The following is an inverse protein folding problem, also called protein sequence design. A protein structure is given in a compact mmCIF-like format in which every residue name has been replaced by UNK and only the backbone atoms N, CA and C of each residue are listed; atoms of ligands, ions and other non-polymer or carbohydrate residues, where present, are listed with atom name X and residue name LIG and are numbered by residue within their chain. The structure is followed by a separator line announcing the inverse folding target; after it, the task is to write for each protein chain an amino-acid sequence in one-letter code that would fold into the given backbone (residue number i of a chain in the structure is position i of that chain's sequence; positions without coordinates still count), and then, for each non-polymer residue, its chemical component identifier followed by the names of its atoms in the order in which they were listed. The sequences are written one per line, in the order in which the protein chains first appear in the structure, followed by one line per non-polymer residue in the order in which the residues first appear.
data_IF_351552332570
#
_entry.id   IF_351552332570
#
_cell.length_a   1.000
_cell.length_b   1.000
_cell.length_c   1.000
_cell.angle_alpha   90.00
_cell.angle_beta   90.00
_cell.angle_gamma   90.00
#
_symmetry.space_group_name_H-M   'P 1'
#
loop_
_entity.id
_entity.type
_entity.pdbx_description
1 polymer ?
#
# COMPACT_ATOMS: atom_id res chain seq x y z
N UNK A 1 20.48 -32.13 47.71
CA UNK A 1 20.42 -30.29 47.67
C UNK A 1 18.70 -29.68 47.97
N UNK A 2 19.35 -29.37 49.01
CA UNK A 2 18.52 -28.47 49.17
C UNK A 2 18.07 -27.10 48.61
N UNK A 3 17.68 -26.78 47.51
CA UNK A 3 17.43 -25.81 47.02
C UNK A 3 16.78 -24.54 48.15
N UNK A 4 17.73 -23.54 48.60
CA UNK A 4 17.44 -22.29 49.41
C UNK A 4 16.21 -21.82 49.32
N UNK A 5 14.86 -21.88 50.08
CA UNK A 5 13.61 -20.74 49.76
C UNK A 5 13.95 -19.68 48.83
N UNK A 6 15.05 -18.76 49.50
CA UNK A 6 15.59 -17.82 49.01
C UNK A 6 15.69 -17.76 47.34
N UNK A 7 16.73 -18.79 47.61
CA UNK A 7 16.65 -19.08 46.00
C UNK A 7 15.87 -19.25 44.47
N UNK A 8 14.99 -20.27 45.36
CA UNK A 8 13.57 -20.41 44.82
C UNK A 8 12.45 -18.94 44.42
N UNK A 9 12.72 -17.64 45.47
CA UNK A 9 12.07 -16.41 45.09
C UNK A 9 12.41 -15.95 44.32
N UNK A 10 13.88 -15.61 44.03
CA UNK A 10 14.82 -14.87 43.78
C UNK A 10 14.63 -15.83 41.96
N UNK A 11 14.64 -16.71 41.75
CA UNK A 11 14.88 -17.11 40.50
C UNK A 11 12.65 -17.27 40.00
N UNK A 12 12.04 -16.96 40.88
CA UNK A 12 10.19 -16.67 40.25
C UNK A 12 10.58 -15.15 40.06
N UNK A 13 10.92 -14.02 40.90
CA UNK A 13 11.02 -12.92 40.44
C UNK A 13 11.73 -12.85 39.52
N UNK A 14 12.62 -13.50 39.02
CA UNK A 14 13.57 -13.07 37.52
C UNK A 14 12.83 -13.54 36.04
N UNK A 15 12.26 -14.34 36.52
CA UNK A 15 11.25 -14.89 35.46
C UNK A 15 10.02 -13.90 35.13
N UNK A 16 9.67 -13.87 36.29
CA UNK A 16 8.30 -12.34 35.95
C UNK A 16 8.74 -11.07 35.32
N UNK A 17 10.10 -10.84 35.95
CA UNK A 17 10.66 -9.57 35.23
C UNK A 17 10.91 -9.71 33.86
N UNK A 18 11.59 -11.03 33.59
CA UNK A 18 11.52 -11.61 31.90
C UNK A 18 10.47 -11.27 30.54
N UNK A 19 9.31 -12.60 31.63
CA UNK A 19 8.17 -12.14 31.09
C UNK A 19 7.62 -10.80 30.88
N UNK A 20 7.80 -9.84 31.32
CA UNK A 20 7.54 -8.41 31.75
C UNK A 20 7.85 -7.92 30.69
N UNK A 21 9.43 -7.95 30.52
CA UNK A 21 9.67 -7.30 29.53
C UNK A 21 9.52 -7.85 28.01
N UNK A 22 9.54 -9.12 27.87
CA UNK A 22 9.08 -10.04 26.78
C UNK A 22 7.51 -9.61 26.57
N UNK A 23 6.78 -9.23 27.22
CA UNK A 23 5.66 -8.60 26.99
C UNK A 23 5.44 -7.10 26.60
N UNK A 24 5.76 -6.57 27.26
CA UNK A 24 6.20 -5.25 26.63
C UNK A 24 7.22 -4.75 25.56
N UNK A 25 7.81 -5.65 25.16
CA UNK A 25 8.41 -5.57 23.84
C UNK A 25 7.36 -6.02 22.80
N UNK A 26 6.51 -7.13 23.09
CA UNK A 26 5.89 -7.21 22.11
C UNK A 26 4.63 -6.84 21.69
N UNK A 27 4.30 -6.22 23.06
CA UNK A 27 2.88 -4.94 22.87
C UNK A 27 3.87 -3.86 22.36
N UNK A 28 4.98 -3.30 22.58
CA UNK A 28 5.08 -1.60 22.42
C UNK A 28 5.75 -2.17 20.71
N UNK A 29 5.90 -3.63 20.07
CA UNK A 29 6.22 -3.69 18.69
C UNK A 29 4.63 -3.46 17.89
N UNK A 30 3.75 -3.96 18.70
CA UNK A 30 2.17 -3.77 18.21
C UNK A 30 1.88 -2.31 18.15
N UNK A 31 2.20 -1.44 18.60
CA UNK A 31 2.07 0.00 18.88
C UNK A 31 2.53 0.62 18.04
N UNK A 32 3.06 0.62 17.01
CA UNK A 32 3.30 1.13 15.95
C UNK A 32 1.70 1.61 15.05
N UNK A 33 1.02 2.08 15.61
CA UNK A 33 -0.05 2.77 15.07
C UNK A 33 0.64 3.94 14.20
N UNK A 34 0.63 3.78 13.51
CA UNK A 34 1.57 4.93 12.05
C UNK A 34 1.32 6.40 12.97
N UNK A 35 1.88 7.13 13.26
CA UNK A 35 1.40 8.66 13.60
C UNK A 35 1.13 9.06 12.47
N UNK A 36 -0.60 9.46 12.38
CA UNK A 36 -1.39 10.26 11.89
C UNK A 36 -0.85 11.56 11.83
N UNK A 37 0.44 12.15 10.85
CA UNK A 37 0.95 13.24 10.57
C UNK A 37 -0.01 13.25 9.16
N UNK A 38 -0.35 14.59 9.40
CA UNK A 38 -1.24 15.64 8.67
C UNK A 38 0.06 16.14 7.01
N UNK A 39 0.57 15.08 6.70
CA UNK A 39 1.52 15.44 5.27
C UNK A 39 0.28 15.65 4.74
N UNK A 40 0.48 16.56 3.27
CA UNK A 40 -0.48 16.65 2.61
C UNK A 40 -0.59 15.31 1.95
N UNK A 41 -1.57 14.50 2.17
CA UNK A 41 -2.51 12.97 1.80
C UNK A 41 -2.52 12.54 0.08
N UNK A 42 -2.35 13.98 -0.66
CA UNK A 42 -2.25 13.90 -1.96
C UNK A 42 -1.28 14.45 -2.98
N UNK A 43 -0.94 13.59 -3.88
CA UNK A 43 0.51 14.30 -4.22
C UNK A 43 -0.53 15.08 -6.11
N UNK A 44 0.43 15.07 -6.44
CA UNK A 44 0.15 15.47 -8.27
C UNK A 44 -0.17 14.20 -9.45
N UNK A 45 -1.33 14.08 -9.98
CA UNK A 45 -1.51 13.11 -10.80
C UNK A 45 -0.15 12.80 -11.70
N UNK A 46 0.32 11.82 -11.73
CA UNK A 46 1.50 11.35 -12.64
C UNK A 46 2.68 11.36 -12.26
N UNK A 47 3.24 12.19 -11.05
CA UNK A 47 4.57 12.16 -10.07
C UNK A 47 4.72 10.13 -10.22
N UNK A 48 6.25 10.50 -10.09
CA UNK A 48 6.96 8.89 -9.44
C UNK A 48 6.12 8.67 -7.78
N UNK A 49 5.88 7.50 -7.28
CA UNK A 49 5.37 7.21 -5.78
C UNK A 49 3.94 7.52 -5.44
N UNK A 50 3.37 8.06 -6.60
CA UNK A 50 1.61 8.67 -6.61
C UNK A 50 0.29 7.61 -6.99
N UNK A 51 -0.13 6.98 -6.27
CA UNK A 51 -1.33 6.46 -6.84
C UNK A 51 -2.04 7.20 -7.76
N UNK A 52 -2.58 6.65 -9.24
CA UNK A 52 -3.49 7.10 -10.45
C UNK A 52 -4.39 7.44 -10.32
N UNK A 53 -4.92 6.50 -8.87
CA UNK A 53 -6.60 6.84 -8.63
C UNK A 53 -7.14 7.82 -7.97
N UNK A 54 -6.07 7.45 -6.38
CA UNK A 54 -6.41 8.54 -5.74
C UNK A 54 -5.78 9.52 -5.00
N UNK A 55 -4.49 9.62 -5.99
CA UNK A 55 -3.55 10.52 -5.97
C UNK A 55 -2.77 10.50 -4.21
N UNK A 56 -3.04 9.61 -3.26
CA UNK A 56 -2.05 9.30 -2.42
C UNK A 56 -0.79 9.08 -2.95
N UNK A 57 0.38 9.70 -1.93
CA UNK A 57 1.56 9.35 -1.91
C UNK A 57 1.45 8.39 -1.19
N UNK A 58 2.88 7.32 -2.05
CA UNK A 58 2.93 6.25 -1.55
C UNK A 58 3.76 6.19 -0.96
N UNK A 59 4.02 5.24 0.52
CA UNK A 59 5.76 5.44 0.84
C UNK A 59 6.31 4.13 0.35
N UNK A 60 7.27 3.76 0.52
CA UNK A 60 8.56 3.15 -0.14
C UNK A 60 8.10 1.40 -0.63
N UNK A 61 7.60 1.15 0.71
CA UNK A 61 6.88 -0.10 1.00
C UNK A 61 5.26 -0.29 -0.21
N UNK A 62 4.88 0.31 0.33
CA UNK A 62 3.49 0.94 -0.78
C UNK A 62 3.20 0.18 -2.07
N UNK A 63 2.70 -0.46 -2.44
CA UNK A 63 2.81 -1.12 -3.82
C UNK A 63 1.15 -0.76 -4.37
N UNK A 64 0.93 -0.59 -5.69
CA UNK A 64 0.00 -0.26 -6.83
C UNK A 64 -0.53 -2.19 -6.68
N UNK A 65 -1.51 -1.80 -7.01
CA UNK A 65 -2.34 -3.35 -7.03
C UNK A 65 -2.42 -3.23 -8.35
N UNK A 66 -2.00 -4.35 -9.18
CA UNK A 66 -2.01 -3.98 -10.94
C UNK A 66 -1.92 -5.51 -10.93
N UNK A 67 -2.59 -5.69 -12.58
CA UNK A 67 -2.15 -7.15 -12.92
C UNK A 67 -1.74 -6.76 -14.33
N UNK A 68 -0.84 -7.46 -14.91
CA UNK A 68 -0.17 -7.21 -16.52
C UNK A 68 -0.56 -8.43 -16.79
N UNK A 69 -0.66 -8.66 -18.31
CA UNK A 69 -0.95 -9.64 -18.73
C UNK A 69 0.41 -9.57 -20.06
N UNK A 70 1.07 -11.05 -19.89
CA UNK A 70 2.14 -11.24 -20.70
C UNK A 70 1.91 -11.06 -22.53
N UNK A 71 3.07 -10.58 -22.86
CA UNK A 71 2.92 -9.92 -23.80
C UNK A 71 4.27 -9.52 -24.52
N UNK A 72 4.84 -9.08 -25.81
CA UNK A 72 6.03 -8.74 -25.74
C UNK A 72 6.76 -7.31 -25.72
N UNK A 73 6.74 -6.74 -26.66
CA UNK A 73 7.24 -5.17 -26.06
C UNK A 73 5.84 -4.35 -25.25
N UNK A 74 4.73 -4.75 -25.82
CA UNK A 74 3.65 -3.78 -25.07
C UNK A 74 2.22 -4.90 -24.35
N UNK A 75 2.79 -4.84 -22.98
CA UNK A 75 1.70 -5.99 -22.14
C UNK A 75 0.77 -5.10 -21.61
N UNK A 76 -0.47 -5.66 -22.06
CA UNK A 76 -1.83 -4.79 -21.14
C UNK A 76 -1.60 -4.82 -19.64
N UNK A 77 -1.43 -3.57 -18.84
CA UNK A 77 -2.13 -3.41 -17.88
C UNK A 77 -3.18 -3.10 -17.03
N UNK A 78 -4.07 -3.87 -16.04
CA UNK A 78 -5.16 -2.95 -15.17
C UNK A 78 -4.19 -3.04 -14.09
N UNK A 79 -4.78 -1.23 -13.57
CA UNK A 79 -4.29 -0.63 -12.28
C UNK A 79 -5.85 -1.01 -11.40
N UNK A 80 -5.63 -1.32 -9.98
CA UNK A 80 -6.67 -1.18 -9.74
C UNK A 80 -6.64 0.18 -8.33
N UNK A 81 -5.59 0.11 -7.62
CA UNK A 81 -5.24 1.21 -6.87
C UNK A 81 -4.67 0.81 -6.20
N UNK A 82 -3.91 1.61 -4.91
CA UNK A 82 -3.41 1.61 -3.65
C UNK A 82 -4.26 0.49 -2.75
N UNK A 83 -3.21 0.30 -1.56
CA UNK A 83 -3.66 -0.19 -0.60
C UNK A 83 -4.91 0.71 0.18
N UNK A 84 -4.94 2.34 0.24
CA UNK A 84 -5.52 3.02 0.98
C UNK A 84 -7.12 3.13 -0.20
N UNK A 85 -7.19 2.89 -1.38
CA UNK A 85 -8.59 3.28 -2.04
C UNK A 85 -9.09 1.99 -2.61
N UNK A 86 -8.02 0.01 -2.76
CA UNK A 86 -8.69 -0.69 -2.99
C UNK A 86 -8.33 -1.78 -1.98
N UNK A 87 -8.98 -2.38 -1.76
CA UNK A 87 -10.25 -3.07 -2.16
C UNK A 87 -11.19 -1.99 -2.01
N UNK A 88 -11.15 -1.90 -0.50
CA UNK A 88 -11.93 -0.70 0.15
C UNK A 88 -11.59 0.89 0.15
N UNK A 89 -11.80 1.69 -0.39
CA UNK A 89 -11.33 2.49 -0.08
C UNK A 89 -11.69 3.65 1.34
N UNK A 90 -10.74 4.08 2.09
CA UNK A 90 -10.88 4.75 3.46
C UNK A 90 -11.62 5.88 3.19
N UNK A 91 -12.59 6.32 4.02
CA UNK A 91 -13.83 7.39 4.40
C UNK A 91 -13.34 8.68 3.56
N UNK A 92 -11.71 8.91 3.84
CA UNK A 92 -11.92 10.27 2.65
C UNK A 92 -11.25 10.09 1.33
N UNK A 93 -11.23 9.05 0.72
CA UNK A 93 -10.35 8.62 -0.44
C UNK A 93 -11.36 8.51 -1.44
N UNK A 94 -11.28 9.58 -2.28
CA UNK A 94 -11.42 9.34 -3.52
C UNK A 94 -11.50 8.84 -4.73
N UNK A 95 -11.82 7.67 -5.39
CA UNK A 95 -10.97 6.83 -7.00
C UNK A 95 -11.84 7.92 -8.10
N UNK A 96 -10.88 8.23 -8.94
CA UNK A 96 -11.08 9.25 -9.91
C UNK A 96 -10.13 8.22 -11.58
N UNK A 97 -10.73 8.58 -12.29
CA UNK A 97 -9.99 8.61 -13.39
C UNK A 97 -9.12 9.37 -13.74
N UNK A 98 -7.69 9.39 -13.95
CA UNK A 98 -7.05 10.31 -14.19
C UNK A 98 -7.14 11.34 -15.78
N UNK A 99 -7.83 10.34 -16.92
CA UNK A 99 -8.07 10.78 -18.10
C UNK A 99 -9.38 11.90 -17.73
N UNK A 100 -10.42 10.99 -17.67
CA UNK A 100 -12.11 11.86 -17.89
C UNK A 100 -12.25 12.25 -16.65
N UNK A 101 -11.78 12.10 -15.00
CA UNK A 101 -11.79 12.67 -14.12
C UNK A 101 -13.34 11.91 -13.35
N UNK A 102 -14.08 10.91 -14.43
CA UNK A 102 -14.91 10.81 -13.23
C UNK A 102 -14.73 9.73 -12.55
N UNK A 103 -15.62 9.38 -11.45
CA UNK A 103 -15.33 8.69 -9.83
C UNK A 103 -15.45 6.99 -10.84
N UNK A 104 -14.89 6.54 -10.03
CA UNK A 104 -14.50 5.50 -10.22
C UNK A 104 -15.21 4.20 -9.06
N UNK A 105 -15.80 3.16 -9.43
CA UNK A 105 -16.13 2.08 -8.08
C UNK A 105 -15.01 1.33 -7.35
N UNK A 106 -15.57 1.11 -6.42
CA UNK A 106 -14.80 -0.26 -5.76
C UNK A 106 -14.49 -1.14 -6.62
N UNK A 107 -14.61 -1.96 -7.61
CA UNK A 107 -13.98 -3.34 -8.64
C UNK A 107 -13.64 -2.50 -9.52
N UNK A 108 -13.92 -1.16 -9.71
CA UNK A 108 -13.11 -0.76 -11.43
C UNK A 108 -11.41 -0.34 -11.37
N UNK A 109 -10.71 -0.75 -12.13
CA UNK A 109 -9.83 -0.29 -13.20
C UNK A 109 -9.47 0.61 -14.05
N UNK A 110 -8.97 1.22 -13.89
CA UNK A 110 -7.83 1.77 -14.87
C UNK A 110 -6.89 0.51 -15.97
N UNK A 111 -7.63 0.86 -17.57
CA UNK A 111 -6.59 0.31 -19.08
C UNK A 111 -5.55 0.87 -19.04
N UNK A 112 -4.17 0.09 -18.93
CA UNK A 112 -2.67 1.04 -19.02
C UNK A 112 -2.35 0.08 -20.43
N UNK A 113 -1.09 0.50 -20.54
CA UNK A 113 -0.38 -0.32 -21.34
C UNK A 113 1.25 -0.41 -20.90
N UNK A 114 1.85 -1.72 -20.80
CA UNK A 114 3.07 -1.63 -19.82
C UNK A 114 4.22 -1.80 -20.85
N UNK A 115 5.60 -1.05 -21.19
CA UNK A 115 6.42 -1.22 -22.18
C UNK A 115 7.35 -0.94 -21.70
N UNK A 116 8.67 -1.90 -22.33
CA UNK A 116 9.95 -1.65 -21.98
C UNK A 116 10.65 -0.69 -22.75
N UNK A 117 11.11 0.52 -22.18
CA UNK A 117 11.85 0.96 -23.45
C UNK A 117 13.41 0.74 -23.41
N UNK A 118 14.09 1.29 -24.32
CA UNK A 118 15.45 1.24 -25.30
C UNK A 118 16.71 1.37 -23.73
N UNK A 119 16.29 2.29 -22.93
CA UNK A 119 16.93 2.31 -21.77
C UNK A 119 16.69 1.32 -20.73
N UNK A 120 15.94 0.42 -20.71
CA UNK A 120 15.94 -0.82 -19.78
C UNK A 120 14.74 0.03 -18.52
N UNK A 121 14.35 1.36 -18.89
CA UNK A 121 13.34 1.81 -17.96
C UNK A 121 11.95 0.87 -17.94
N UNK A 122 11.04 0.83 -17.53
CA UNK A 122 9.86 0.47 -17.37
C UNK A 122 8.64 1.75 -17.13
N UNK A 123 7.97 1.72 -18.30
CA UNK A 123 7.03 2.73 -18.49
C UNK A 123 5.50 2.14 -18.48
N UNK A 124 4.60 3.17 -17.36
CA UNK A 124 2.92 2.88 -17.90
C UNK A 124 2.51 3.86 -18.00
N UNK A 125 1.57 3.59 -19.25
CA UNK A 125 0.62 4.97 -19.89
C UNK A 125 -0.73 4.45 -19.71
N UNK A 126 -1.46 5.22 -19.00
CA UNK A 126 -2.66 4.85 -18.27
C UNK A 126 -3.75 5.54 -19.67
N UNK A 127 -4.37 4.20 -20.42
CA UNK A 127 -5.20 5.22 -21.87
C UNK A 127 -6.08 5.46 -20.56
N UNK A 128 -6.95 5.10 -19.86
CA UNK A 128 -8.10 5.35 -19.28
C UNK A 128 -8.96 4.33 -18.25
N UNK A 129 -10.21 4.62 -18.00
CA UNK A 129 -11.39 4.15 -17.35
C UNK A 129 -12.13 3.25 -18.54
N UNK A 130 -13.12 2.18 -17.96
CA UNK A 130 -14.17 1.62 -18.79
C UNK A 130 -15.02 2.57 -19.59
N UNK A 131 -15.06 3.58 -19.08
CA UNK A 131 -16.35 4.51 -19.39
C UNK A 131 -15.54 5.62 -20.46
N UNK A 132 -14.33 5.95 -20.60
CA UNK A 132 -13.44 6.73 -21.43
C UNK A 132 -12.80 6.18 -22.17
N UNK A 133 -12.27 4.39 -22.31
CA UNK A 133 -11.73 3.66 -23.16
C UNK A 133 -11.91 3.43 -24.66
N UNK A 134 -13.41 3.72 -24.48
CA UNK A 134 -14.19 2.64 -25.64
C UNK A 134 -15.29 3.71 -26.27
N UNK A 135 -15.40 5.36 -25.39
CA UNK A 135 -15.22 6.06 -26.25
C UNK A 135 -14.56 7.16 -27.33
N UNK A 136 -14.60 6.42 -28.80
CA UNK A 136 -13.96 7.48 -29.75
C UNK A 136 -14.02 8.58 -29.40
N UNK A 137 -12.94 9.56 -28.60
CA UNK A 137 -12.75 10.82 -29.07
C UNK A 137 -13.04 11.46 -30.11
#
# INVERSE_FOLDING_TARGET
MKLSITAIIAIIFIVALLLGILYSLITFSRRSEPPSKKYDKYGKPGDKGVCPVCTTILSANEKIVTTVYPGDDDQVCYIYGCPHCYPVAEEDRYRSCPVCKKKLGAESFLYARYFDRKDSSQHIHILGCAKCRHKKQ
#
